data_IF_246870789940
#
_entry.id   IF_246870789940
#
_cell.length_a   1.000
_cell.length_b   1.000
_cell.length_c   1.000
_cell.angle_alpha   90.00
_cell.angle_beta   90.00
_cell.angle_gamma   90.00
#
_symmetry.space_group_name_H-M   'P 1'
#
loop_
_entity.id
_entity.type
_entity.pdbx_description
1 polymer ?
#
# COMPACT_ATOMS: atom_id res chain seq x y z
N UNK A 1 15.09 6.53 -4.28
CA UNK A 1 15.16 6.67 -2.68
C UNK A 1 14.90 5.53 -2.45
N UNK A 2 15.29 4.71 -1.07
CA UNK A 2 14.48 3.58 -0.06
C UNK A 2 14.61 4.12 1.01
N UNK A 3 13.40 3.83 1.73
CA UNK A 3 12.24 4.59 3.30
C UNK A 3 11.56 3.94 3.31
N UNK A 4 11.08 3.15 4.87
CA UNK A 4 10.61 2.52 5.53
C UNK A 4 9.04 3.13 5.09
N UNK A 5 8.06 2.30 4.65
CA UNK A 5 6.93 3.26 4.52
C UNK A 5 5.74 1.87 5.42
N UNK A 6 4.48 2.37 5.59
CA UNK A 6 3.29 1.51 5.76
C UNK A 6 2.96 1.63 4.21
N UNK A 7 2.24 0.51 4.14
CA UNK A 7 1.65 0.56 2.68
C UNK A 7 0.35 -0.20 2.66
N UNK A 8 -1.10 0.28 2.10
CA UNK A 8 -2.17 -0.56 2.13
C UNK A 8 -1.57 -1.40 0.67
N UNK A 9 -1.58 -2.83 0.81
CA UNK A 9 -2.02 -3.42 -0.50
C UNK A 9 -3.15 -3.88 -0.71
N UNK A 10 -3.69 -3.80 -1.90
CA UNK A 10 -4.63 -4.80 -2.43
C UNK A 10 -4.06 -6.19 -3.43
N UNK A 11 -4.77 -7.26 -3.09
CA UNK A 11 -4.39 -8.77 -3.44
C UNK A 11 -5.99 -8.78 -4.72
N UNK A 12 -5.59 -9.12 -5.91
CA UNK A 12 -7.14 -9.92 -6.31
C UNK A 12 -5.50 -11.52 -6.38
N UNK A 13 -7.25 -12.30 -5.92
CA UNK A 13 -6.00 -13.95 -5.71
C UNK A 13 -4.69 -13.89 -4.83
N UNK A 14 -3.47 -14.12 -5.22
CA UNK A 14 -2.29 -14.23 -4.74
C UNK A 14 -1.78 -12.62 -5.54
N UNK A 15 -2.12 -12.08 -6.35
CA UNK A 15 -1.29 -10.71 -7.02
C UNK A 15 -1.33 -9.52 -6.32
N UNK A 16 -0.58 -9.08 -6.45
CA UNK A 16 -0.96 -7.62 -5.77
C UNK A 16 -0.78 -7.02 -6.44
N UNK A 17 -1.91 -5.79 -6.74
CA UNK A 17 -2.97 -5.33 -7.60
C UNK A 17 -2.47 -3.75 -7.74
N UNK A 18 -2.86 -3.16 -6.22
CA UNK A 18 -2.28 -1.80 -5.94
C UNK A 18 -1.41 -1.97 -4.63
N UNK A 19 -0.63 -0.37 -4.59
CA UNK A 19 -0.19 -0.65 -3.24
C UNK A 19 0.11 0.98 -2.99
N UNK A 20 -0.24 1.79 -2.25
CA UNK A 20 -0.56 2.78 -1.36
C UNK A 20 0.27 3.20 -0.21
N UNK A 21 1.06 4.39 -0.41
CA UNK A 21 1.74 4.91 0.94
C UNK A 21 0.74 5.43 1.94
N UNK A 22 0.89 4.90 2.95
CA UNK A 22 -0.13 5.40 3.98
C UNK A 22 1.24 6.48 5.39
N UNK A 23 0.42 7.53 5.61
CA UNK A 23 1.24 8.33 6.56
C UNK A 23 1.55 7.02 8.18
N UNK A 24 0.45 6.40 8.46
CA UNK A 24 1.08 5.75 9.80
C UNK A 24 -0.20 4.07 9.17
N UNK A 25 0.19 3.38 10.54
CA UNK A 25 -0.46 2.22 10.37
C UNK A 25 -2.16 2.12 11.30
N UNK A 26 -2.40 2.98 11.75
CA UNK A 26 -3.64 3.59 12.15
C UNK A 26 -4.80 3.86 11.28
N UNK A 27 -3.79 4.87 9.82
CA UNK A 27 -4.56 5.55 8.72
C UNK A 27 -4.70 4.29 7.68
N UNK A 28 -3.55 3.04 8.01
CA UNK A 28 -3.76 2.10 6.71
C UNK A 28 -4.57 1.42 7.21
N UNK A 29 -4.81 0.92 8.19
CA UNK A 29 -5.80 0.27 8.86
C UNK A 29 -7.31 0.80 8.77
N UNK A 30 -7.64 1.76 9.03
CA UNK A 30 -8.86 2.63 8.89
C UNK A 30 -8.80 2.69 7.59
N UNK A 31 -8.06 3.30 6.31
CA UNK A 31 -8.39 2.63 5.03
C UNK A 31 -8.53 1.29 4.10
N UNK A 32 -8.20 0.37 4.92
CA UNK A 32 -8.30 -1.29 4.78
C UNK A 32 -10.22 -1.49 5.20
N UNK A 33 -10.15 -1.15 6.14
CA UNK A 33 -11.76 -1.27 6.75
C UNK A 33 -12.59 -0.78 6.00
N UNK A 34 -12.72 0.65 5.30
CA UNK A 34 -13.44 1.23 4.17
C UNK A 34 -13.77 0.43 2.94
N UNK A 35 -12.20 0.15 2.34
CA UNK A 35 -12.02 -0.50 1.44
C UNK A 35 -12.75 -1.95 1.18
N UNK A 36 -12.64 -2.50 2.72
CA UNK A 36 -13.46 -3.99 2.72
C UNK A 36 -15.15 -3.98 2.83
N UNK A 37 -15.35 -2.78 2.92
CA UNK A 37 -17.00 -2.40 2.39
C UNK A 37 -17.49 -2.63 1.58
N UNK A 38 -16.48 -2.29 0.68
CA UNK A 38 -16.52 -2.62 -1.00
C UNK A 38 -16.75 -3.80 -1.23
N UNK A 39 -16.16 -4.73 -0.62
CA UNK A 39 -15.46 -6.31 -0.58
C UNK A 39 -16.38 -6.85 -2.12
N UNK A 40 -15.68 -7.86 -2.77
CA UNK A 40 -15.53 -8.73 -3.55
C UNK A 40 -14.78 -9.96 -3.09
N UNK A 41 -15.25 -11.40 -3.11
CA UNK A 41 -14.79 -12.61 -3.07
C UNK A 41 -13.53 -12.97 -2.59
N UNK A 42 -12.74 -12.19 -4.13
CA UNK A 42 -11.31 -12.41 -4.54
C UNK A 42 -10.63 -10.87 -4.03
N UNK A 43 -10.96 -10.47 -3.83
CA UNK A 43 -10.16 -8.97 -3.49
C UNK A 43 -9.88 -8.95 -1.79
N UNK A 44 -8.45 -9.32 -1.31
CA UNK A 44 -7.79 -8.50 0.02
C UNK A 44 -7.05 -7.74 -0.05
N UNK A 45 -7.79 -6.79 1.07
CA UNK A 45 -6.38 -5.82 1.90
C UNK A 45 -5.47 -6.62 2.80
N UNK A 46 -4.37 -5.65 3.23
CA UNK A 46 -3.48 -5.98 3.71
C UNK A 46 -2.75 -4.48 4.16
N UNK A 47 -2.56 -4.25 5.35
CA UNK A 47 -1.14 -3.45 5.80
C UNK A 47 -0.17 -3.82 6.38
N UNK A 48 0.53 -3.34 5.17
CA UNK A 48 2.39 -3.77 6.30
C UNK A 48 3.08 -2.78 6.34
N UNK A 49 4.16 -3.34 6.87
CA UNK A 49 5.75 -2.17 7.28
C UNK A 49 6.67 -3.02 6.40
N UNK A 50 6.95 -1.78 5.19
CA UNK A 50 8.39 -2.14 4.91
C UNK A 50 9.23 -1.70 4.33
N UNK A 51 10.06 -1.40 3.42
CA UNK A 51 11.16 -0.85 2.81
C UNK A 51 10.49 -0.50 1.62
N UNK A 52 10.56 0.41 0.33
CA UNK A 52 10.22 0.61 -0.54
C UNK A 52 11.31 1.55 -1.24
N UNK A 53 11.13 1.28 -2.63
CA UNK A 53 12.19 2.10 -3.81
C UNK A 53 10.80 3.26 -4.04
N UNK A 54 11.27 4.75 -3.28
CA UNK A 54 10.22 5.81 -3.99
C UNK A 54 10.63 6.50 -4.93
N UNK A 55 9.60 7.11 -5.54
CA UNK A 55 9.90 7.99 -7.00
C UNK A 55 9.03 9.37 -6.60
N UNK A 56 10.10 10.13 -6.72
CA UNK A 56 9.74 12.38 -6.99
C UNK A 56 8.53 11.98 -8.19
N UNK A 57 7.70 12.63 -7.76
CA UNK A 57 6.75 13.67 -8.90
C UNK A 57 6.68 14.36 -9.01
N UNK A 58 6.19 15.33 -10.32
CA UNK A 58 6.31 16.59 -10.66
C UNK A 58 5.98 17.70 -9.26
N UNK A 59 5.00 17.14 -9.28
CA UNK A 59 3.90 18.07 -8.01
C UNK A 59 4.89 17.73 -6.67
N UNK A 60 6.06 17.38 -6.46
CA UNK A 60 6.38 17.32 -4.94
C UNK A 60 6.56 15.93 -4.30
N UNK A 61 5.39 15.00 -4.78
CA UNK A 61 4.80 13.81 -4.01
C UNK A 61 5.52 12.80 -4.16
N UNK A 62 5.76 11.54 -3.67
CA UNK A 62 6.27 10.69 -3.76
C UNK A 62 5.22 9.62 -3.28
N UNK A 63 5.87 8.24 -4.70
CA UNK A 63 4.94 7.47 -4.99
C UNK A 63 5.64 5.85 -4.48
N UNK A 64 5.02 5.19 -4.87
CA UNK A 64 6.37 3.49 -4.41
C UNK A 64 6.17 3.58 -5.79
N UNK A 65 7.93 3.16 -6.26
CA UNK A 65 8.19 2.78 -7.36
C UNK A 65 8.26 1.25 -7.73
N UNK A 66 8.98 0.44 -6.27
CA UNK A 66 8.69 -0.80 -5.64
C UNK A 66 8.85 -0.99 -4.75
N UNK A 67 8.09 -2.10 -3.90
CA UNK A 67 8.11 -2.67 -2.46
C UNK A 67 9.31 -3.69 -2.40
N UNK A 68 10.27 -3.61 -1.14
CA UNK A 68 11.32 -4.43 -1.36
C UNK A 68 10.91 -5.33 -0.14
N UNK A 69 10.02 -6.70 0.05
CA UNK A 69 9.41 -7.31 0.49
C UNK A 69 10.69 -8.07 1.16
N UNK A 70 10.59 -8.78 1.94
CA UNK A 70 11.65 -9.45 2.67
C UNK A 70 10.81 -11.07 2.92
#
# INVERSE_FOLDING_TARGET
>A
MIAEVVALLMFIGPDIKEHRIQPNMATCLRGKRVAQRGYKENIQYKCIRSKAKLEENIDGTQSIKALILD
#
